data_IF_655181938164
#
_entry.id   IF_655181938164
#
_cell.length_a   1.000
_cell.length_b   1.000
_cell.length_c   1.000
_cell.angle_alpha   90.00
_cell.angle_beta   90.00
_cell.angle_gamma   90.00
#
_symmetry.space_group_name_H-M   'P 1'
#
loop_
_entity.id
_entity.type
_entity.pdbx_description
1 polymer ?
#
# COMPACT_ATOMS: atom_id res chain seq x y z
N UNK A 1 0.55 27.51 14.08
CA UNK A 1 0.34 26.37 14.76
C UNK A 1 -0.05 24.67 13.87
N UNK A 2 0.46 24.08 14.30
CA UNK A 2 0.05 22.08 13.83
C UNK A 2 -1.30 21.98 14.57
N UNK A 3 -2.04 21.07 13.86
CA UNK A 3 -2.95 20.07 14.24
C UNK A 3 -2.33 19.41 15.05
N UNK A 4 -1.20 19.19 15.24
CA UNK A 4 -0.31 18.30 16.36
C UNK A 4 -0.31 18.52 17.23
N UNK A 5 0.07 19.82 17.54
CA UNK A 5 0.46 20.99 18.42
C UNK A 5 -0.92 21.40 19.24
N UNK A 6 -2.03 21.45 18.72
CA UNK A 6 -3.35 21.67 19.36
C UNK A 6 -3.73 20.32 20.29
N UNK A 7 -3.34 19.52 19.71
CA UNK A 7 -3.80 17.73 20.07
C UNK A 7 -2.95 17.77 21.52
N UNK A 8 -1.53 18.04 21.42
CA UNK A 8 -0.50 17.88 22.36
C UNK A 8 -1.14 18.47 24.04
N UNK A 9 -1.57 19.85 23.65
CA UNK A 9 -1.55 20.82 24.42
C UNK A 9 -2.66 20.44 25.57
N UNK A 10 -3.73 19.84 24.93
CA UNK A 10 -4.94 19.25 25.03
C UNK A 10 -4.85 18.13 25.68
N UNK A 11 -3.98 17.58 25.72
CA UNK A 11 -3.45 16.07 26.53
C UNK A 11 -3.25 16.18 27.83
N UNK A 12 -1.99 17.71 28.07
CA UNK A 12 -1.84 18.07 28.94
C UNK A 12 -2.61 18.53 29.80
N UNK A 13 -3.72 19.16 29.14
CA UNK A 13 -4.61 19.52 30.09
C UNK A 13 -5.54 18.56 30.72
N UNK A 14 -6.12 17.30 30.05
CA UNK A 14 -6.81 16.25 30.45
C UNK A 14 -6.32 15.68 31.70
N UNK A 15 -4.64 15.53 31.38
CA UNK A 15 -4.09 14.59 32.37
C UNK A 15 -3.94 15.27 33.89
N UNK A 16 -3.91 17.16 33.76
CA UNK A 16 -4.02 17.52 34.75
C UNK A 16 -5.09 17.87 35.72
N UNK A 17 -6.11 17.32 35.07
CA UNK A 17 -7.44 17.19 35.64
C UNK A 17 -7.61 15.84 36.23
N UNK A 18 -6.92 15.15 36.75
CA UNK A 18 -6.50 13.98 37.23
C UNK A 18 -7.40 12.77 36.53
N UNK A 19 -7.48 12.75 35.22
CA UNK A 19 -7.69 11.70 34.41
C UNK A 19 -6.41 10.65 34.26
N UNK A 20 -6.50 9.57 33.56
CA UNK A 20 -5.43 8.71 33.21
C UNK A 20 -5.03 8.70 31.33
N UNK A 21 -3.91 8.93 31.65
CA UNK A 21 -2.93 8.80 30.20
C UNK A 21 -3.85 7.83 28.65
N UNK A 22 -4.27 6.97 29.26
CA UNK A 22 -4.96 6.18 28.96
C UNK A 22 -6.51 6.37 28.62
N UNK A 23 -7.32 6.86 29.12
CA UNK A 23 -8.72 8.14 28.83
C UNK A 23 -7.91 8.39 27.41
N UNK A 24 -6.95 9.96 27.94
CA UNK A 24 -6.81 11.27 27.04
C UNK A 24 -6.29 10.21 25.73
N UNK A 25 -5.84 8.84 25.80
CA UNK A 25 -5.46 7.91 24.28
C UNK A 25 -6.51 7.76 23.45
N UNK A 26 -7.87 7.44 24.17
CA UNK A 26 -8.46 6.92 23.52
C UNK A 26 -9.96 8.26 23.08
N UNK A 27 -9.35 9.61 23.52
CA UNK A 27 -10.02 10.85 22.82
C UNK A 27 -9.37 11.21 21.24
N UNK A 28 -8.13 10.82 21.20
CA UNK A 28 -7.27 10.85 19.83
C UNK A 28 -7.45 10.35 18.77
N UNK A 29 -8.15 11.49 17.58
CA UNK A 29 -8.50 10.54 16.39
C UNK A 29 -7.21 9.45 15.89
N UNK A 30 -7.64 8.34 15.81
CA UNK A 30 -6.83 7.46 14.85
C UNK A 30 -6.40 8.40 13.44
N UNK A 31 -4.88 8.34 13.32
CA UNK A 31 -4.69 8.61 11.54
C UNK A 31 -5.25 7.98 10.74
N UNK A 32 -5.28 8.29 9.59
CA UNK A 32 -6.31 7.77 8.78
C UNK A 32 -5.52 6.82 8.16
N UNK A 33 -6.52 5.96 7.51
CA UNK A 33 -5.85 4.37 7.04
C UNK A 33 -5.21 4.69 5.83
N UNK A 34 -3.92 4.29 5.68
CA UNK A 34 -3.24 4.66 4.28
C UNK A 34 -3.30 3.43 3.81
N UNK A 35 -3.17 2.63 2.48
CA UNK A 35 -3.38 1.74 1.76
C UNK A 35 -1.96 1.32 0.80
N UNK A 36 -0.82 0.74 0.63
CA UNK A 36 0.35 0.83 0.00
C UNK A 36 -0.80 0.51 -1.35
N UNK A 37 -0.18 0.63 -2.65
CA UNK A 37 -0.10 0.63 -3.76
C UNK A 37 0.29 -0.97 -4.33
N UNK A 38 0.02 -2.32 -4.72
CA UNK A 38 0.54 -3.55 -4.70
C UNK A 38 1.49 -3.35 -5.93
N UNK A 39 1.38 -2.46 -7.11
CA UNK A 39 2.56 -2.21 -8.35
C UNK A 39 3.43 -1.23 -7.51
N UNK A 40 3.46 -0.38 -6.93
CA UNK A 40 4.72 0.53 -6.32
C UNK A 40 5.91 -0.82 -5.69
N UNK A 41 4.94 -1.69 -4.61
CA UNK A 41 5.88 -2.83 -4.13
C UNK A 41 6.44 -3.94 -5.16
N UNK A 42 5.74 -3.85 -6.43
CA UNK A 42 6.14 -5.36 -7.24
C UNK A 42 7.37 -3.94 -7.76
N UNK A 43 7.55 -3.19 -7.94
CA UNK A 43 8.41 -2.25 -8.82
C UNK A 43 9.37 -2.26 -7.74
N UNK A 44 9.28 -2.07 -6.74
CA UNK A 44 10.22 -2.59 -5.39
C UNK A 44 11.06 -3.98 -5.62
N UNK A 45 10.28 -4.71 -5.49
CA UNK A 45 10.82 -5.88 -5.84
C UNK A 45 11.66 -6.40 -6.40
N UNK A 46 11.24 -6.11 -8.11
CA UNK A 46 12.17 -5.82 -9.07
C UNK A 46 13.43 -5.12 -9.28
N UNK A 47 12.76 -3.75 -8.48
CA UNK A 47 14.49 -3.03 -8.51
C UNK A 47 15.55 -3.72 -7.29
N UNK A 48 15.11 -4.35 -6.54
CA UNK A 48 16.25 -5.01 -5.98
C UNK A 48 16.58 -6.16 -6.29
N UNK A 49 16.10 -6.78 -7.51
CA UNK A 49 16.55 -8.19 -7.84
C UNK A 49 17.37 -7.35 -9.12
N UNK A 50 17.02 -6.35 -9.81
CA UNK A 50 17.71 -5.44 -11.03
C UNK A 50 19.01 -5.47 -10.75
N UNK A 51 19.18 -4.42 -9.64
CA UNK A 51 20.00 -3.35 -9.03
C UNK A 51 21.38 -4.70 -8.14
N UNK A 52 20.85 -5.87 -7.89
CA UNK A 52 21.64 -6.67 -7.04
C UNK A 52 21.72 -6.80 -5.97
N UNK A 53 20.78 -5.81 -4.99
CA UNK A 53 20.39 -5.98 -3.66
C UNK A 53 20.28 -6.96 -3.43
N UNK A 54 19.32 -7.71 -4.05
CA UNK A 54 19.13 -9.29 -3.94
C UNK A 54 19.77 -10.25 -4.87
N UNK A 55 20.21 -11.12 -5.36
CA UNK A 55 20.80 -12.07 -6.30
C UNK A 55 19.86 -13.03 -7.05
N UNK A 56 18.63 -13.19 -6.10
CA UNK A 56 17.07 -13.70 -6.65
C UNK A 56 16.03 -13.54 -5.81
N UNK A 57 14.82 -14.16 -6.01
CA UNK A 57 13.69 -14.11 -5.30
C UNK A 57 13.68 -14.52 -3.90
N UNK A 58 14.48 -15.80 -3.73
CA UNK A 58 14.62 -16.34 -2.81
C UNK A 58 15.73 -15.43 -2.23
N UNK A 59 16.98 -15.30 -1.81
CA UNK A 59 17.65 -14.19 -1.49
C UNK A 59 16.91 -12.91 -1.11
N UNK A 60 15.90 -12.68 -2.11
CA UNK A 60 15.08 -10.81 -1.46
C UNK A 60 13.94 -11.22 -0.25
N UNK A 61 13.57 -12.71 -0.41
CA UNK A 61 12.88 -13.67 0.17
C UNK A 61 13.14 -12.90 1.96
N UNK A 62 14.21 -14.03 2.16
CA UNK A 62 15.46 -13.56 3.40
C UNK A 62 15.43 -12.06 3.99
N UNK A 63 15.87 -11.39 2.96
CA UNK A 63 16.39 -10.28 3.49
C UNK A 63 15.26 -9.03 3.45
N UNK A 64 13.78 -9.00 3.41
CA UNK A 64 12.17 -8.27 3.13
C UNK A 64 11.61 -9.38 4.47
N UNK A 65 11.66 -9.92 4.94
CA UNK A 65 10.95 -11.32 5.89
C UNK A 65 9.11 -12.15 5.43
N UNK A 66 9.77 -12.33 4.01
CA UNK A 66 8.63 -12.86 3.45
C UNK A 66 8.57 -13.95 2.66
N UNK A 67 7.96 -14.98 2.49
CA UNK A 67 7.94 -16.08 1.47
C UNK A 67 8.19 -15.55 0.12
N UNK A 68 9.33 -16.47 -0.51
CA UNK A 68 9.83 -16.79 -2.06
C UNK A 68 8.03 -16.32 -3.13
N UNK A 69 7.32 -17.24 -2.55
CA UNK A 69 5.71 -16.99 -3.49
C UNK A 69 5.35 -15.76 -3.16
N UNK A 70 5.51 -14.97 -2.23
CA UNK A 70 4.63 -13.56 -2.23
C UNK A 70 5.72 -12.90 -2.73
N UNK A 71 6.77 -13.15 -3.02
CA UNK A 71 7.27 -12.03 -4.01
C UNK A 71 7.25 -12.41 -4.94
N UNK A 72 7.06 -13.38 -5.89
CA UNK A 72 6.72 -14.38 -7.29
C UNK A 72 5.25 -13.66 -7.44
N UNK A 73 4.55 -13.48 -6.17
CA UNK A 73 3.11 -12.73 -6.66
C UNK A 73 3.13 -10.96 -6.57
N UNK A 74 4.06 -10.57 -6.35
CA UNK A 74 3.84 -8.92 -6.41
C UNK A 74 4.60 -8.88 -7.69
N UNK A 75 5.86 -9.51 -8.21
CA UNK A 75 6.46 -9.55 -9.31
C UNK A 75 5.94 -9.51 -10.53
N UNK A 76 4.80 -10.49 -10.65
CA UNK A 76 4.39 -11.38 -11.61
C UNK A 76 3.46 -10.53 -11.52
N UNK A 77 2.72 -9.02 -11.30
CA UNK A 77 2.17 -8.09 -11.78
C UNK A 77 2.37 -7.35 -12.55
N UNK A 78 4.03 -7.38 -12.71
CA UNK A 78 4.57 -6.55 -13.51
C UNK A 78 3.94 -7.10 -15.11
N UNK A 79 3.38 -8.19 -15.21
CA UNK A 79 3.51 -9.10 -16.71
C UNK A 79 1.80 -8.09 -16.75
N UNK A 80 1.15 -7.58 -16.08
CA UNK A 80 0.09 -6.85 -16.47
C UNK A 80 0.01 -5.96 -18.28
N UNK A 81 -1.27 -6.17 -18.87
CA UNK A 81 -1.07 -4.95 -19.89
C UNK A 81 -0.54 -3.92 -19.23
N UNK A 82 0.34 -3.53 -19.75
CA UNK A 82 1.81 -1.72 -19.46
C UNK A 82 0.18 -0.63 -19.22
N UNK A 83 -0.71 -0.69 -20.22
CA UNK A 83 -1.69 0.70 -19.60
C UNK A 83 -2.02 0.08 -18.55
N UNK A 84 -2.89 -0.91 -18.11
CA UNK A 84 -3.01 -1.49 -16.30
C UNK A 84 -2.04 -0.88 -15.49
N UNK A 85 -0.93 -1.54 -15.85
CA UNK A 85 0.03 -0.77 -14.96
C UNK A 85 0.41 0.78 -14.80
N UNK A 86 0.30 1.41 -15.49
CA UNK A 86 0.25 3.24 -15.64
C UNK A 86 -1.20 3.16 -14.97
N UNK A 87 -2.42 3.06 -15.10
CA UNK A 87 -3.29 3.20 -14.36
C UNK A 87 -3.42 3.03 -13.30
N UNK A 88 -2.82 1.81 -13.08
CA UNK A 88 -2.95 1.33 -11.23
C UNK A 88 -1.66 2.45 -10.26
N UNK A 89 -0.61 2.82 -11.24
CA UNK A 89 0.31 3.67 -10.88
C UNK A 89 -0.35 5.27 -10.49
N UNK A 90 -0.89 5.31 -11.27
CA UNK A 90 -1.78 6.63 -11.26
C UNK A 90 -2.23 7.48 -9.77
N UNK A 91 -3.32 6.21 -9.35
CA UNK A 91 -3.33 5.86 -7.83
C UNK A 91 -2.65 6.77 -6.61
N UNK A 92 -1.78 6.26 -6.99
CA UNK A 92 -0.48 6.97 -6.15
C UNK A 92 -0.05 5.79 -5.25
N UNK A 93 0.75 6.09 -4.36
CA UNK A 93 1.57 5.50 -3.39
C UNK A 93 2.17 5.98 -2.45
N UNK A 94 1.15 6.94 -0.67
CA UNK A 94 -0.17 5.67 -0.47
C UNK A 94 -1.70 6.06 -1.14
N UNK A 95 -2.06 5.05 -1.11
CA UNK A 95 -3.68 5.27 -1.53
C UNK A 95 -4.80 6.12 -0.44
N UNK A 96 -5.39 6.80 -0.08
CA UNK A 96 -6.31 7.10 0.95
C UNK A 96 -7.38 5.78 1.09
N UNK A 97 -7.74 5.19 0.13
CA UNK A 97 -8.49 3.70 0.10
C UNK A 97 -8.01 2.42 -0.23
N UNK A 98 -8.32 1.68 -0.38
CA UNK A 98 -8.18 0.14 -0.96
C UNK A 98 -8.82 0.03 -2.20
N UNK A 99 -8.28 0.93 -2.80
CA UNK A 99 -9.01 0.88 -4.11
C UNK A 99 -9.09 -0.42 -5.15
N UNK A 100 -7.58 -0.66 -4.64
CA UNK A 100 -6.95 -2.20 -5.38
C UNK A 100 -6.48 -2.74 -4.85
N UNK A 101 -6.20 -4.41 -4.48
CA UNK A 101 -5.57 -5.09 -4.08
C UNK A 101 -4.98 -6.00 -4.76
N UNK A 102 -3.58 -6.84 -4.46
CA UNK A 102 -3.08 -7.91 -5.77
C UNK A 102 -3.59 -8.80 -5.99
N UNK A 103 -4.57 -9.29 -5.04
CA UNK A 103 -5.42 -10.48 -5.10
C UNK A 103 -6.21 -10.15 -6.45
N UNK A 104 -6.91 -9.36 -6.78
CA UNK A 104 -7.54 -9.11 -7.68
C UNK A 104 -7.26 -8.38 -9.03
N UNK A 105 -5.60 -7.85 -8.79
CA UNK A 105 -4.51 -7.60 -10.27
C UNK A 105 -4.29 -9.03 -10.13
N UNK A 106 -4.17 -10.09 -9.58
CA UNK A 106 -4.00 -11.25 -10.24
C UNK A 106 -4.90 -12.49 -10.12
N UNK A 107 -6.04 -11.78 -10.21
CA UNK A 107 -7.19 -12.39 -10.90
C UNK A 107 -7.21 -11.92 -12.86
N UNK A 108 -6.71 -10.75 -12.75
CA UNK A 108 -6.36 -10.29 -14.34
C UNK A 108 -5.51 -11.16 -14.97
N UNK A 109 -4.32 -11.41 -13.81
CA UNK A 109 -3.51 -12.09 -15.11
C UNK A 109 -3.53 -13.36 -15.98
N UNK A 110 -4.78 -13.75 -14.74
CA UNK A 110 -5.18 -15.33 -15.26
C UNK A 110 -6.24 -15.00 -16.56
N UNK A 111 -7.08 -13.65 -16.68
CA UNK A 111 -8.62 -13.92 -17.39
C UNK A 111 -8.60 -11.91 -18.26
N UNK A 112 -7.53 -12.35 -19.34
CA UNK A 112 -7.74 -11.11 -20.05
C UNK A 112 -9.10 -10.43 -20.34
N UNK A 113 -10.65 -11.09 -19.95
CA UNK A 113 -11.57 -10.32 -19.79
C UNK A 113 -11.77 -9.43 -18.96
N UNK A 114 -11.26 -9.94 -17.65
CA UNK A 114 -11.04 -9.33 -16.68
C UNK A 114 -9.71 -7.82 -16.69
N UNK A 115 -9.19 -7.94 -17.27
CA UNK A 115 -8.41 -6.71 -17.56
C UNK A 115 -9.06 -6.00 -18.19
N UNK A 116 -9.88 -6.12 -19.56
CA UNK A 116 -10.69 -5.57 -20.66
C UNK A 116 -11.62 -4.48 -19.32
N UNK A 117 -12.14 -5.31 -18.87
CA UNK A 117 -13.54 -5.09 -18.22
C UNK A 117 -12.74 -3.88 -17.05
N UNK A 118 -11.66 -4.16 -15.99
CA UNK A 118 -11.26 -3.03 -15.38
C UNK A 118 -10.51 -1.95 -15.89
N UNK A 119 -9.72 -2.21 -17.37
CA UNK A 119 -9.96 -0.99 -17.75
C UNK A 119 -10.68 0.09 -17.88
N UNK A 120 -12.32 -0.34 -18.40
CA UNK A 120 -13.58 0.55 -18.98
C UNK A 120 -13.79 0.98 -17.18
N UNK A 121 -13.89 0.70 -16.09
CA UNK A 121 -13.86 0.85 -14.90
C UNK A 121 -13.12 1.88 -14.57
N UNK A 122 -12.26 1.75 -14.77
CA UNK A 122 -10.65 2.99 -14.12
C UNK A 122 -10.98 4.40 -15.02
N UNK A 123 -11.40 4.13 -16.59
CA UNK A 123 -11.38 5.44 -16.81
C UNK A 123 -12.85 6.24 -16.90
N UNK A 124 -13.68 5.85 -15.45
CA UNK A 124 -15.17 6.26 -15.52
C UNK A 124 -14.61 7.25 -13.71
N UNK A 125 -13.49 6.96 -13.18
CA UNK A 125 -13.14 6.91 -12.13
C UNK A 125 -12.18 8.49 -12.06
N UNK A 126 -11.73 8.35 -13.12
CA UNK A 126 -10.62 9.72 -13.19
C UNK A 126 -11.20 10.94 -13.76
#
# INVERSE_FOLDING_TARGET
MTEQGKWNHRIISIVREGQTLDEARRIRPKPPKTYRNPIFRAKEYARMIESGLAKNESDLARKVGISRVRIWQYTSLLELDPSLVKAVEALGDPMPKRLITERQLRKMLKDPKEQDNFRKNLQEIA
#
